data_IF_882338362598
#
_entry.id   IF_882338362598
#
_cell.length_a   1.000
_cell.length_b   1.000
_cell.length_c   1.000
_cell.angle_alpha   90.00
_cell.angle_beta   90.00
_cell.angle_gamma   90.00
#
_symmetry.space_group_name_H-M   'P 1'
#
loop_
_entity.id
_entity.type
_entity.pdbx_description
1 polymer ?
#
# COMPACT_ATOMS: atom_id res chain seq x y z
N UNK A 1 -16.78 -19.35 19.14
CA UNK A 1 -15.71 -20.61 19.16
C UNK A 1 -14.38 -19.75 19.84
N UNK A 2 -15.00 -18.99 20.99
CA UNK A 2 -13.62 -18.51 21.92
C UNK A 2 -14.14 -17.94 23.26
N UNK A 3 -14.96 -18.46 23.98
CA UNK A 3 -15.47 -18.19 24.92
C UNK A 3 -14.74 -18.81 26.24
N UNK A 4 -13.68 -19.47 26.07
CA UNK A 4 -12.79 -19.61 27.05
C UNK A 4 -12.10 -18.94 27.30
N UNK A 5 -11.22 -17.99 26.42
CA UNK A 5 -10.47 -16.99 26.38
C UNK A 5 -11.35 -15.53 27.25
N UNK A 6 -12.71 -15.49 27.28
CA UNK A 6 -13.46 -14.95 28.07
C UNK A 6 -13.23 -14.86 29.78
N UNK A 7 -13.29 -16.21 29.91
CA UNK A 7 -13.21 -16.44 31.45
C UNK A 7 -11.72 -16.39 31.83
N UNK A 8 -10.55 -15.72 31.55
CA UNK A 8 -9.27 -15.18 32.07
C UNK A 8 -9.27 -14.09 32.16
N UNK A 9 -9.17 -13.41 32.73
CA UNK A 9 -8.62 -12.24 32.79
C UNK A 9 -7.13 -12.39 31.95
N UNK A 10 -6.95 -11.49 31.27
CA UNK A 10 -5.61 -11.16 30.89
C UNK A 10 -4.72 -10.16 31.56
N UNK A 11 -3.47 -10.66 32.52
CA UNK A 11 -2.67 -9.78 32.96
C UNK A 11 -2.24 -8.48 32.18
N UNK A 12 -2.08 -7.20 32.33
CA UNK A 12 -1.91 -6.40 31.75
C UNK A 12 -0.34 -6.59 30.58
N UNK A 13 0.64 -7.00 30.91
CA UNK A 13 1.67 -7.85 30.14
C UNK A 13 1.30 -8.58 29.11
N UNK A 14 0.25 -9.48 29.32
CA UNK A 14 -0.08 -10.52 28.61
C UNK A 14 -1.01 -9.58 27.73
N UNK A 15 -1.89 -8.82 27.99
CA UNK A 15 -2.44 -7.42 27.11
C UNK A 15 -1.67 -6.64 26.31
N UNK A 16 -0.80 -6.26 26.64
CA UNK A 16 0.30 -5.63 25.77
C UNK A 16 1.15 -6.22 24.66
N UNK A 17 1.38 -7.30 25.19
CA UNK A 17 2.08 -8.61 23.76
C UNK A 17 0.86 -8.41 23.05
N UNK A 18 -0.34 -9.27 23.45
CA UNK A 18 -1.43 -8.93 22.15
C UNK A 18 -1.54 -7.87 21.31
N UNK A 19 -1.63 -6.82 22.02
CA UNK A 19 -1.64 -5.58 21.57
C UNK A 19 -0.39 -5.20 20.54
N UNK A 20 0.77 -5.57 20.61
CA UNK A 20 2.42 -5.54 20.19
C UNK A 20 1.65 -6.57 18.75
N UNK A 21 1.76 -8.15 18.91
CA UNK A 21 1.30 -8.88 17.96
C UNK A 21 0.00 -8.47 16.97
N UNK A 22 -0.79 -7.68 17.46
CA UNK A 22 -1.76 -7.41 16.39
C UNK A 22 -1.45 -6.08 15.28
N UNK A 23 -1.04 -5.08 15.96
CA UNK A 23 -0.51 -3.98 15.83
C UNK A 23 0.89 -4.38 14.91
N UNK A 24 1.87 -5.18 14.70
CA UNK A 24 2.65 -6.13 13.85
C UNK A 24 2.19 -6.53 13.08
N UNK A 25 0.85 -7.33 13.20
CA UNK A 25 0.26 -8.23 11.92
C UNK A 25 -0.62 -6.89 10.69
N UNK A 26 -1.22 -5.83 11.36
CA UNK A 26 -1.79 -5.31 10.61
C UNK A 26 -0.57 -4.81 9.74
N UNK A 27 0.17 -4.11 10.47
CA UNK A 27 1.38 -4.10 9.63
C UNK A 27 1.76 -4.51 8.33
N UNK A 28 2.46 -5.69 8.68
CA UNK A 28 2.70 -7.25 7.64
C UNK A 28 1.32 -6.89 6.64
N UNK A 29 0.36 -7.14 6.94
CA UNK A 29 -0.61 -7.06 5.82
C UNK A 29 -0.57 -6.24 4.84
N UNK A 30 -0.52 -4.93 5.79
CA UNK A 30 -0.60 -3.68 4.67
C UNK A 30 0.65 -4.09 4.26
N UNK A 31 1.91 -4.20 4.21
CA UNK A 31 3.72 -4.34 3.51
C UNK A 31 2.97 -5.37 2.06
N UNK A 32 2.28 -6.09 2.64
CA UNK A 32 1.74 -7.66 1.73
C UNK A 32 1.01 -7.17 0.56
N UNK A 33 0.35 -6.16 0.64
CA UNK A 33 -0.71 -5.68 -0.19
C UNK A 33 -0.14 -4.57 -1.45
N UNK A 34 1.11 -3.45 -0.36
CA UNK A 34 1.91 -2.52 -0.94
C UNK A 34 2.59 -3.59 -1.97
N UNK A 35 3.62 -4.82 -1.29
CA UNK A 35 4.45 -5.60 -2.62
C UNK A 35 3.94 -5.58 -3.71
N UNK A 36 2.71 -6.46 -3.54
CA UNK A 36 1.72 -6.80 -4.32
C UNK A 36 1.57 -6.08 -5.42
N UNK A 37 1.09 -4.72 -5.03
CA UNK A 37 0.56 -3.79 -5.98
C UNK A 37 1.83 -3.27 -6.88
N UNK A 38 2.89 -3.43 -6.55
CA UNK A 38 4.11 -2.84 -6.73
C UNK A 38 4.75 -3.88 -7.86
N UNK A 39 4.90 -4.89 -7.53
CA UNK A 39 4.83 -6.33 -8.01
C UNK A 39 4.15 -6.21 -9.91
N UNK A 40 2.48 -6.35 -9.45
CA UNK A 40 1.75 -6.02 -10.11
C UNK A 40 1.60 -5.05 -10.90
N UNK A 41 1.88 -3.51 -10.89
CA UNK A 41 2.69 -2.33 -11.61
C UNK A 41 3.65 -2.65 -12.55
N UNK A 42 4.75 -3.52 -12.09
CA UNK A 42 6.10 -3.62 -12.78
C UNK A 42 5.98 -4.45 -13.66
N UNK A 43 5.03 -5.75 -13.43
CA UNK A 43 4.78 -6.72 -14.47
C UNK A 43 3.96 -6.13 -15.79
N UNK A 44 3.16 -5.11 -15.49
CA UNK A 44 2.04 -4.43 -16.56
C UNK A 44 3.14 -3.25 -16.77
N UNK A 45 3.67 -2.57 -16.18
CA UNK A 45 4.76 -1.54 -17.12
C UNK A 45 3.59 -0.73 -17.57
N UNK A 46 4.06 -0.16 -18.68
CA UNK A 46 3.18 1.07 -19.15
C UNK A 46 1.56 0.79 -19.86
N UNK A 47 0.85 -0.11 -19.09
CA UNK A 47 0.19 -0.77 -19.78
C UNK A 47 -1.28 -0.20 -19.30
N UNK A 48 -0.99 0.56 -18.11
CA UNK A 48 -1.91 0.76 -17.09
C UNK A 48 -1.22 1.85 -16.44
N UNK A 49 -2.31 3.00 -15.81
CA UNK A 49 -1.46 3.50 -14.67
C UNK A 49 -1.49 3.36 -14.00
N UNK A 50 -0.70 3.92 -12.73
CA UNK A 50 -1.22 3.77 -10.99
C UNK A 50 -2.58 3.81 -10.53
N UNK A 51 -3.37 4.98 -10.88
CA UNK A 51 -4.61 4.88 -10.28
C UNK A 51 -5.22 3.70 -11.20
N UNK A 52 -5.56 3.43 -11.75
CA UNK A 52 -6.28 2.46 -12.49
C UNK A 52 -5.82 0.99 -12.01
N UNK A 53 -4.28 0.71 -11.56
CA UNK A 53 -3.82 -0.61 -11.26
C UNK A 53 -4.30 -0.19 -9.73
N UNK A 54 -4.42 0.13 -9.00
CA UNK A 54 -4.86 0.77 -7.56
C UNK A 54 -6.36 -0.04 -7.51
N UNK A 55 -7.45 1.03 -8.04
CA UNK A 55 -8.50 0.33 -8.51
C UNK A 55 -8.74 -1.18 -8.88
N UNK A 56 -7.86 -1.97 -10.09
CA UNK A 56 -8.44 -2.94 -10.59
C UNK A 56 -7.38 -4.21 -9.06
N UNK A 57 -6.69 -3.64 -8.27
CA UNK A 57 -6.08 -4.47 -7.36
C UNK A 57 -7.16 -4.30 -6.19
N UNK A 58 -7.59 -3.58 -6.09
CA UNK A 58 -9.23 -3.04 -5.36
C UNK A 58 -10.44 -4.36 -5.35
N UNK A 59 -10.73 -4.05 -6.51
CA UNK A 59 -11.41 -5.15 -6.97
C UNK A 59 -11.77 -6.40 -6.81
N UNK A 60 -10.14 -7.03 -7.04
CA UNK A 60 -10.00 -8.24 -6.79
C UNK A 60 -9.72 -8.46 -5.49
N UNK A 61 -9.30 -7.70 -4.42
CA UNK A 61 -8.96 -8.15 -3.33
C UNK A 61 -9.53 -6.95 -2.41
N UNK A 62 -10.91 -7.01 -2.21
CA UNK A 62 -11.83 -6.09 -1.62
C UNK A 62 -10.55 -6.51 -0.04
N UNK A 63 -10.50 -4.87 0.57
CA UNK A 63 -10.15 -4.34 1.97
C UNK A 63 -11.25 -3.52 2.45
N UNK A 64 -10.63 -3.85 3.81
CA UNK A 64 -11.90 -2.70 4.95
C UNK A 64 -10.75 -1.49 3.96
N UNK A 65 -11.81 0.23 4.26
CA UNK A 65 -11.71 1.47 3.16
C UNK A 65 -10.34 1.82 3.90
N UNK A 66 -9.89 1.89 5.12
CA UNK A 66 -8.88 2.58 5.82
C UNK A 66 -7.29 1.61 5.61
N UNK A 67 -7.89 0.14 5.38
CA UNK A 67 -6.81 -0.38 4.88
C UNK A 67 -5.98 -0.02 3.03
N UNK A 68 -7.14 -0.16 2.61
CA UNK A 68 -7.13 0.69 0.97
C UNK A 68 -6.62 1.76 1.00
N UNK A 69 -6.88 2.97 1.78
CA UNK A 69 -6.48 4.35 1.53
C UNK A 69 -5.07 4.15 1.96
N UNK A 70 -4.23 3.34 3.09
CA UNK A 70 -3.44 3.19 3.22
C UNK A 70 -1.93 2.82 2.44
N UNK A 71 -2.23 1.71 1.94
CA UNK A 71 -1.95 0.95 0.74
C UNK A 71 -1.78 1.80 -0.72
N UNK A 72 -2.80 2.15 -1.20
CA UNK A 72 -2.81 3.55 -2.24
C UNK A 72 -1.82 4.41 -1.95
N UNK A 73 -1.67 5.20 -0.34
CA UNK A 73 -0.62 6.11 -0.14
C UNK A 73 0.50 5.61 -0.44
N UNK A 74 0.90 4.26 0.47
CA UNK A 74 2.33 4.02 0.31
C UNK A 74 2.57 3.44 -0.93
N UNK A 75 1.78 2.63 -1.72
CA UNK A 75 2.70 2.44 -3.02
C UNK A 75 2.60 3.38 -4.09
N UNK A 76 1.68 4.96 -4.29
CA UNK A 76 2.69 6.25 -4.88
C UNK A 76 3.74 6.80 -4.78
N UNK A 77 3.55 6.24 -3.09
CA UNK A 77 4.54 7.27 -2.63
C UNK A 77 5.93 5.95 -2.57
N UNK A 78 6.11 5.13 -3.04
CA UNK A 78 7.03 4.16 -3.28
C UNK A 78 7.18 4.06 -4.87
N UNK A 79 6.11 4.40 -5.36
CA UNK A 79 6.04 4.92 -7.30
C UNK A 79 7.02 5.94 -7.43
N UNK A 80 6.63 6.84 -7.08
CA UNK A 80 7.15 8.21 -7.35
C UNK A 80 8.40 8.35 -6.77
N UNK A 81 9.04 7.53 -6.13
CA UNK A 81 10.75 7.53 -5.54
C UNK A 81 11.81 7.20 -6.91
N UNK A 82 12.09 9.03 -7.06
CA UNK A 82 13.05 8.47 -8.27
C UNK A 82 14.12 7.69 -8.40
N UNK A 83 14.61 6.48 -8.71
CA UNK A 83 15.40 5.64 -8.35
C UNK A 83 14.89 3.88 -8.42
N UNK A 84 13.44 3.57 -8.40
CA UNK A 84 13.02 2.04 -8.54
C UNK A 84 13.41 1.87 -9.60
N UNK A 85 13.55 0.63 -9.59
CA UNK A 85 14.21 -0.09 -11.02
C UNK A 85 13.19 -0.03 -12.15
N UNK A 86 12.61 1.05 -12.89
CA UNK A 86 11.65 1.01 -13.91
C UNK A 86 11.49 2.39 -15.01
N UNK A 87 12.40 2.76 -15.74
CA UNK A 87 12.00 3.53 -17.06
C UNK A 87 11.66 5.02 -16.35
N UNK A 88 12.64 5.54 -17.29
CA UNK A 88 12.83 7.26 -17.15
C UNK A 88 11.45 7.36 -18.02
N UNK A 89 10.57 8.41 -18.03
CA UNK A 89 9.58 8.38 -19.42
C UNK A 89 8.60 9.54 -18.54
N UNK A 90 8.35 10.69 -18.84
CA UNK A 90 7.40 11.53 -18.81
C UNK A 90 7.00 12.53 -18.05
N UNK A 91 7.57 12.81 -17.34
CA UNK A 91 7.47 14.75 -16.19
C UNK A 91 8.65 15.70 -18.22
N UNK A 92 8.07 15.75 -19.38
CA UNK A 92 8.80 16.51 -19.91
C UNK A 92 7.63 17.08 -20.63
N UNK A 93 7.76 18.38 -20.08
CA UNK A 93 6.71 19.24 -20.54
C UNK A 93 5.91 20.11 -19.55
N UNK A 94 5.79 20.73 -18.38
CA UNK A 94 5.31 21.60 -17.30
C UNK A 94 5.74 23.06 -17.52
N UNK A 95 7.13 23.40 -17.70
CA UNK A 95 8.04 24.14 -17.88
C UNK A 95 8.42 24.56 -19.67
N UNK A 96 7.22 24.92 -20.21
CA UNK A 96 7.51 25.45 -21.36
C UNK A 96 7.25 27.15 -21.21
N UNK A 97 8.32 27.70 -20.74
CA UNK A 97 8.42 29.81 -20.84
C UNK A 97 7.61 29.80 -22.52
N UNK A 98 6.49 30.45 -22.31
CA UNK A 98 6.28 31.13 -23.32
C UNK A 98 6.89 32.66 -23.63
N UNK A 99 8.42 32.88 -23.57
CA UNK A 99 8.82 34.16 -23.74
C UNK A 99 10.25 34.28 -24.32
N UNK A 100 10.30 33.92 -25.87
CA UNK A 100 11.35 34.55 -27.02
C UNK A 100 11.29 34.00 -28.28
N UNK A 101 10.26 35.39 -29.25
CA UNK A 101 11.36 36.05 -29.61
C UNK A 101 10.27 36.77 -30.58
#
# INVERSE_FOLDING_TARGET
MLDWLRRRRLSAEAKRKLLIVAARSEEAVIETHVANVLDMLEMLGDEIDIDRGLELYGEMLPMDEHVSATVANRVIARHDTPGGRGRTGRYSNVFRDPGRT
#
